data_IF_370528564614
#
_entry.id   IF_370528564614
#
_cell.length_a   1.000
_cell.length_b   1.000
_cell.length_c   1.000
_cell.angle_alpha   90.00
_cell.angle_beta   90.00
_cell.angle_gamma   90.00
#
_symmetry.space_group_name_H-M   'P 1'
#
loop_
_entity.id
_entity.type
_entity.pdbx_description
1 polymer ?
#
# COMPACT_ATOMS: atom_id res chain seq x y z
N UNK A 1 1.31 23.78 -14.33
CA UNK A 1 1.83 22.47 -14.56
C UNK A 1 1.89 21.24 -13.78
N UNK A 2 2.90 21.29 -12.74
CA UNK A 2 2.65 19.88 -12.01
C UNK A 2 1.20 19.57 -11.33
N UNK A 3 0.49 20.96 -10.68
CA UNK A 3 -0.83 20.49 -10.40
C UNK A 3 -2.10 19.93 -11.59
N UNK A 4 -2.03 20.85 -12.42
CA UNK A 4 -2.70 20.48 -13.46
C UNK A 4 -2.40 19.01 -13.73
N UNK A 5 -1.33 18.38 -13.75
CA UNK A 5 -0.68 16.90 -14.03
C UNK A 5 -1.68 16.31 -12.54
N UNK A 6 -1.00 16.44 -11.50
CA UNK A 6 -2.00 16.06 -10.36
C UNK A 6 -3.64 15.97 -10.68
N UNK A 7 -4.72 17.21 -10.94
CA UNK A 7 -5.63 17.08 -11.35
C UNK A 7 -5.89 16.02 -12.86
N UNK A 8 -5.46 16.15 -13.37
CA UNK A 8 -5.64 15.21 -14.48
C UNK A 8 -5.26 13.48 -14.48
N UNK A 9 -4.55 13.11 -13.24
CA UNK A 9 -4.25 11.92 -12.85
C UNK A 9 -5.45 11.78 -11.92
N UNK A 10 -5.93 12.19 -11.07
CA UNK A 10 -7.25 11.95 -10.50
C UNK A 10 -8.56 11.76 -11.44
N UNK A 11 -8.64 13.04 -12.60
CA UNK A 11 -9.37 13.15 -13.73
C UNK A 11 -9.61 11.26 -14.01
N UNK A 12 -8.23 10.95 -14.64
CA UNK A 12 -7.99 9.98 -15.20
C UNK A 12 -7.90 8.66 -14.29
N UNK A 13 -8.19 8.48 -13.03
CA UNK A 13 -8.21 8.07 -12.13
C UNK A 13 -9.92 7.38 -12.19
N UNK A 14 -10.60 8.63 -11.64
CA UNK A 14 -11.69 8.56 -11.76
C UNK A 14 -12.63 8.00 -13.00
N UNK A 15 -11.85 7.97 -14.04
CA UNK A 15 -13.02 7.49 -15.73
C UNK A 15 -12.12 6.17 -15.68
N UNK A 16 -11.38 5.46 -14.58
CA UNK A 16 -11.03 4.01 -14.55
C UNK A 16 -9.24 3.78 -15.67
N UNK A 17 -9.05 4.85 -16.46
CA UNK A 17 -8.15 5.22 -16.82
C UNK A 17 -6.86 4.77 -16.53
N UNK A 18 -6.45 5.39 -15.04
CA UNK A 18 -5.42 5.35 -14.07
C UNK A 18 -5.52 4.35 -12.70
N UNK A 19 -4.64 3.56 -12.37
CA UNK A 19 -4.67 3.12 -11.14
C UNK A 19 -4.50 4.25 -10.28
N UNK A 20 -5.62 3.45 -8.95
CA UNK A 20 -5.26 4.48 -7.27
C UNK A 20 -3.69 4.99 -7.50
N UNK A 21 -3.10 5.81 -6.75
CA UNK A 21 -1.99 6.32 -6.05
C UNK A 21 -1.59 4.52 -5.29
N UNK A 22 -0.20 3.99 -5.84
CA UNK A 22 0.30 3.30 -4.44
C UNK A 22 -0.18 1.69 -5.51
N UNK A 23 -1.03 1.72 -6.12
CA UNK A 23 -1.53 0.53 -7.39
C UNK A 23 -0.58 0.62 -8.96
N UNK A 24 -0.32 -0.43 -8.66
CA UNK A 24 0.41 -0.97 -10.21
C UNK A 24 -0.23 -2.44 -11.00
N UNK A 25 -0.38 -2.10 -12.61
CA UNK A 25 -0.37 -2.95 -13.01
C UNK A 25 1.12 -3.74 -12.97
N UNK A 26 1.15 -5.34 -12.88
CA UNK A 26 2.32 -5.82 -12.57
C UNK A 26 1.87 -7.32 -13.80
N UNK A 27 2.75 -7.68 -14.36
CA UNK A 27 2.95 -8.23 -15.64
C UNK A 27 2.56 -10.10 -15.28
N UNK A 28 2.70 -10.46 -14.09
CA UNK A 28 1.95 -11.53 -13.97
C UNK A 28 0.41 -11.74 -12.95
N UNK A 29 -0.01 -12.36 -13.34
CA UNK A 29 -1.86 -12.06 -13.32
C UNK A 29 -1.79 -12.28 -11.06
N UNK A 30 -3.08 -11.95 -10.97
CA UNK A 30 -3.31 -12.75 -9.60
C UNK A 30 -3.33 -13.71 -10.02
N UNK A 31 -3.52 -14.75 -9.31
CA UNK A 31 -3.63 -16.49 -9.92
C UNK A 31 -4.41 -17.50 -8.92
N UNK A 32 -4.40 -16.43 -7.36
CA UNK A 32 -5.00 -17.24 -6.37
C UNK A 32 -6.40 -16.34 -5.92
N UNK A 33 -7.63 -16.87 -5.54
CA UNK A 33 -8.39 -15.94 -5.11
C UNK A 33 -8.80 -16.85 -3.72
N UNK A 34 -8.80 -16.44 -2.67
CA UNK A 34 -9.14 -17.11 -1.62
C UNK A 34 -10.51 -16.53 -1.62
N UNK A 35 -11.45 -17.40 -1.52
CA UNK A 35 -13.45 -17.26 -1.02
C UNK A 35 -13.00 -17.50 0.49
N UNK A 36 -13.86 -16.53 0.67
CA UNK A 36 -13.63 -16.75 2.47
C UNK A 36 -15.05 -16.36 3.30
N UNK A 37 -15.87 -17.26 4.13
CA UNK A 37 -16.63 -17.07 5.08
C UNK A 37 -16.46 -17.00 6.13
N UNK A 38 -17.03 -16.66 7.79
CA UNK A 38 -16.88 -17.00 9.07
C UNK A 38 -16.86 -18.32 9.54
N UNK A 39 -15.53 -18.49 9.58
CA UNK A 39 -14.90 -20.18 9.37
C UNK A 39 -14.89 -20.93 8.06
N UNK A 40 -14.86 -21.04 7.17
CA UNK A 40 -14.84 -21.62 5.84
C UNK A 40 -13.68 -20.64 4.98
N UNK A 41 -13.11 -21.27 4.09
CA UNK A 41 -12.61 -20.77 3.05
C UNK A 41 -12.66 -21.53 2.06
N UNK A 42 -12.43 -21.37 0.40
CA UNK A 42 -12.09 -21.97 -0.58
C UNK A 42 -10.75 -21.06 -1.20
N UNK A 43 -9.90 -22.05 -1.86
CA UNK A 43 -8.70 -21.25 -2.79
C UNK A 43 -9.51 -21.71 -4.14
N UNK A 44 -9.63 -20.65 -5.04
CA UNK A 44 -10.20 -20.88 -6.72
C UNK A 44 -8.68 -20.48 -7.27
N UNK A 45 -8.37 -21.04 -8.22
CA UNK A 45 -6.77 -20.42 -9.37
C UNK A 45 -7.86 -19.19 -10.37
N UNK A 46 -7.07 -18.74 -10.52
CA UNK A 46 -8.05 -17.29 -11.60
C UNK A 46 -6.40 -16.47 -12.21
N UNK A 47 -7.12 -15.77 -13.22
CA UNK A 47 -5.88 -14.75 -13.46
C UNK A 47 -6.51 -13.66 -13.82
N UNK A 48 -6.42 -12.69 -12.74
CA UNK A 48 -6.85 -11.16 -13.19
C UNK A 48 -5.59 -10.24 -12.95
N UNK A 49 -5.73 -9.59 -14.65
CA UNK A 49 -4.23 -8.64 -14.59
C UNK A 49 -5.14 -7.03 -13.70
N UNK A 50 -5.34 -7.36 -12.63
CA UNK A 50 -5.71 -6.07 -12.10
C UNK A 50 -5.12 -4.89 -11.42
N UNK A 51 -4.65 -4.06 -11.47
CA UNK A 51 -3.77 -3.07 -10.37
C UNK A 51 -3.44 -3.81 -8.87
N UNK A 52 -3.08 -3.63 -8.43
CA UNK A 52 -2.28 -4.31 -7.32
C UNK A 52 -1.59 -3.38 -6.26
N UNK A 53 -1.26 -3.27 -5.10
CA UNK A 53 -1.10 -2.44 -4.20
C UNK A 53 0.61 -3.02 -4.46
N UNK A 54 1.33 -2.11 -4.40
CA UNK A 54 2.81 -1.90 -4.75
C UNK A 54 3.48 -0.88 -3.51
N UNK A 55 4.32 -1.27 -3.43
CA UNK A 55 5.57 -0.09 -3.30
C UNK A 55 7.29 0.06 -3.76
N UNK A 56 7.11 -0.48 -4.28
CA UNK A 56 8.55 -0.59 -5.27
C UNK A 56 9.41 -1.46 -4.49
N UNK A 57 8.86 -2.80 -3.82
CA UNK A 57 9.47 -3.45 -3.26
C UNK A 57 10.87 -4.75 -4.18
N UNK A 58 12.07 -3.60 -4.51
CA UNK A 58 12.91 -4.28 -4.97
C UNK A 58 14.06 -5.38 -4.23
N UNK A 59 13.47 -5.26 -3.00
CA UNK A 59 14.94 -6.02 -1.80
C UNK A 59 14.24 -5.70 -0.86
N UNK A 60 14.19 -6.43 0.59
CA UNK A 60 13.44 -6.33 1.58
C UNK A 60 12.38 -7.17 2.34
N UNK A 61 12.10 -6.70 3.44
CA UNK A 61 10.56 -7.75 3.05
C UNK A 61 9.75 -6.38 4.14
N UNK A 62 8.16 -6.66 3.43
CA UNK A 62 7.72 -5.42 2.88
C UNK A 62 6.52 -5.67 2.33
N UNK A 63 5.33 -6.39 3.51
CA UNK A 63 3.97 -6.78 2.77
C UNK A 63 3.49 -5.52 2.27
N UNK A 64 2.36 -6.39 1.15
CA UNK A 64 1.10 -5.39 0.69
C UNK A 64 0.04 -5.82 1.10
N UNK A 65 -0.95 -4.84 1.05
CA UNK A 65 -2.07 -4.90 1.97
C UNK A 65 -3.25 -5.49 1.15
N UNK A 66 -3.82 -6.87 1.75
CA UNK A 66 -4.70 -7.05 1.04
C UNK A 66 -4.49 -7.72 -0.48
N UNK A 67 -3.31 -8.20 -0.73
CA UNK A 67 -2.93 -8.43 -2.09
C UNK A 67 -1.55 -8.45 -1.89
N UNK A 68 -0.72 -9.99 -1.79
CA UNK A 68 0.40 -10.08 -1.91
C UNK A 68 0.96 -11.10 -2.70
N UNK A 69 2.04 -11.71 -2.76
CA UNK A 69 2.65 -13.01 -2.99
C UNK A 69 2.36 -13.98 -2.34
N UNK A 70 2.39 -14.93 -2.46
CA UNK A 70 2.03 -16.84 -1.47
C UNK A 70 2.23 -16.90 -0.42
N UNK A 71 4.07 -16.43 -0.49
CA UNK A 71 5.11 -15.99 0.62
C UNK A 71 4.30 -15.44 1.84
N UNK A 72 3.75 -14.38 1.62
CA UNK A 72 2.85 -13.39 2.09
C UNK A 72 1.89 -12.98 2.46
N UNK A 73 0.94 -13.70 1.49
CA UNK A 73 -0.02 -13.71 1.94
C UNK A 73 -1.06 -15.07 2.39
N UNK A 74 -0.19 -16.11 2.39
CA UNK A 74 -0.56 -17.62 2.78
C UNK A 74 0.24 -18.17 3.34
N UNK A 75 1.57 -17.50 3.64
CA UNK A 75 2.48 -18.01 4.09
C UNK A 75 3.08 -19.59 3.05
N UNK A 76 3.40 -19.91 2.13
CA UNK A 76 3.16 -21.29 1.47
C UNK A 76 4.73 -21.35 1.66
N UNK A 77 6.05 -20.39 2.02
CA UNK A 77 7.35 -20.57 2.08
C UNK A 77 7.62 -20.95 3.49
N UNK A 78 7.87 -22.20 3.62
CA UNK A 78 8.48 -22.77 5.18
C UNK A 78 9.79 -22.38 5.85
N UNK A 79 10.39 -21.67 5.12
CA UNK A 79 11.17 -20.84 5.60
C UNK A 79 11.44 -19.72 6.38
N UNK A 80 12.64 -20.17 7.42
CA UNK A 80 12.83 -18.89 8.38
C UNK A 80 11.68 -16.89 7.50
N UNK A 81 12.83 -17.11 6.52
CA UNK A 81 12.18 -16.03 5.69
C UNK A 81 10.74 -15.76 5.18
N UNK A 82 9.88 -17.14 4.61
CA UNK A 82 8.72 -17.05 4.31
C UNK A 82 7.73 -17.00 5.88
N UNK A 83 8.31 -17.39 6.74
CA UNK A 83 7.61 -17.19 8.28
C UNK A 83 7.47 -15.77 8.53
N UNK A 84 8.60 -14.99 8.40
CA UNK A 84 8.67 -13.52 8.43
C UNK A 84 7.87 -12.70 7.54
N UNK A 85 8.12 -13.43 6.12
CA UNK A 85 6.96 -12.56 5.29
C UNK A 85 5.74 -12.57 5.33
N UNK A 86 5.05 -13.97 6.37
CA UNK A 86 4.01 -13.78 6.44
C UNK A 86 3.82 -13.11 7.61
N UNK A 87 4.32 -12.74 8.35
CA UNK A 87 4.11 -12.12 10.31
C UNK A 87 4.00 -10.48 9.69
N UNK A 88 4.54 -10.45 8.78
CA UNK A 88 4.81 -8.64 8.25
C UNK A 88 2.98 -8.46 7.52
N UNK A 89 2.93 -9.22 6.82
CA UNK A 89 1.61 -9.82 6.38
C UNK A 89 0.45 -9.46 7.57
N UNK A 90 0.52 -10.20 8.38
CA UNK A 90 -0.38 -10.34 9.82
C UNK A 90 -0.30 -8.90 10.05
N UNK A 91 0.78 -8.51 10.93
CA UNK A 91 0.92 -7.23 11.74
C UNK A 91 0.14 -6.35 10.42
N UNK A 92 0.55 -5.90 9.17
CA UNK A 92 -0.48 -5.42 8.82
C UNK A 92 -1.46 -4.69 8.20
N UNK A 93 -2.45 -6.41 8.69
CA UNK A 93 -3.42 -6.27 8.65
C UNK A 93 -4.13 -5.91 10.16
N UNK A 94 -3.47 -6.49 11.20
CA UNK A 94 -3.72 -5.78 12.21
C UNK A 94 -3.53 -4.07 12.09
N UNK A 95 -2.46 -3.52 11.61
CA UNK A 95 -2.37 -2.00 11.30
C UNK A 95 -3.74 -1.23 10.78
N UNK A 96 -4.05 -1.94 9.81
CA UNK A 96 -5.03 -1.79 9.25
C UNK A 96 -6.56 -1.71 10.20
N UNK A 97 -6.56 -3.18 10.81
CA UNK A 97 -7.74 -2.84 12.10
C UNK A 97 -8.00 -1.53 12.89
N UNK A 98 -6.84 -1.63 13.45
CA UNK A 98 -6.40 -0.30 14.14
C UNK A 98 -6.54 0.80 13.70
N UNK A 99 -6.42 1.20 12.09
CA UNK A 99 -6.35 2.45 11.84
C UNK A 99 -7.54 3.44 11.68
N UNK A 100 -8.09 4.42 12.18
CA UNK A 100 -8.73 5.63 12.99
C UNK A 100 -9.65 5.98 11.45
N UNK A 101 -9.03 5.46 9.77
CA UNK A 101 -9.63 5.69 8.92
C UNK A 101 -10.62 5.03 8.58
N UNK A 102 -10.31 3.66 8.95
CA UNK A 102 -11.42 2.22 8.89
C UNK A 102 -12.79 2.29 9.18
N UNK A 103 -14.01 2.96 8.76
CA UNK A 103 -15.02 3.22 9.38
C UNK A 103 -16.22 2.30 8.96
N UNK A 104 -16.05 1.49 7.55
CA UNK A 104 -17.15 0.62 7.02
C UNK A 104 -16.76 -0.42 8.15
N UNK A 105 -18.19 -0.89 8.88
CA UNK A 105 -18.41 -1.87 9.77
C UNK A 105 -18.02 -3.57 8.78
N UNK A 106 -18.47 -3.42 8.00
CA UNK A 106 -18.25 -5.18 6.87
C UNK A 106 -17.37 -4.91 6.46
N UNK A 107 -15.96 -3.69 6.16
CA UNK A 107 -14.67 -4.09 5.76
C UNK A 107 -14.11 -4.52 7.36
N UNK A 108 -14.25 -4.25 7.80
CA UNK A 108 -13.59 -4.25 9.93
C UNK A 108 -13.98 -5.91 9.83
N UNK A 109 -15.14 -6.32 9.44
CA UNK A 109 -15.88 -7.58 9.97
C UNK A 109 -15.09 -8.43 8.93
N UNK A 110 -14.80 -7.71 7.62
CA UNK A 110 -14.47 -8.95 6.88
C UNK A 110 -13.09 -9.03 6.91
N UNK A 111 -12.11 -8.02 7.30
CA UNK A 111 -10.83 -8.14 7.54
C UNK A 111 -10.63 -8.79 8.63
N UNK A 112 -11.43 -9.05 9.63
CA UNK A 112 -11.49 -9.08 11.33
C UNK A 112 -10.93 -11.12 10.83
N UNK A 113 -11.96 -11.33 10.01
CA UNK A 113 -12.62 -12.64 9.78
C UNK A 113 -11.80 -13.33 9.03
N UNK A 114 -11.07 -12.45 7.98
CA UNK A 114 -9.34 -12.59 7.39
C UNK A 114 -8.67 -13.17 8.03
N UNK A 115 -8.23 -12.21 9.04
CA UNK A 115 -7.29 -12.01 9.84
C UNK A 115 -7.26 -13.45 10.58
N UNK A 116 -7.97 -13.98 11.57
CA UNK A 116 -8.65 -15.46 11.52
C UNK A 116 -8.51 -16.68 10.95
N UNK A 117 -8.75 -16.26 9.80
CA UNK A 117 -8.71 -17.46 9.28
C UNK A 117 -7.29 -17.80 8.31
N UNK A 118 -6.39 -16.47 8.52
CA UNK A 118 -5.15 -16.60 7.98
C UNK A 118 -4.21 -17.70 9.23
N UNK A 119 -4.32 -17.04 10.46
CA UNK A 119 -3.92 -17.06 12.14
C UNK A 119 -4.06 -18.75 12.29
N UNK A 120 -5.43 -19.30 11.96
CA UNK A 120 -5.62 -20.85 11.98
C UNK A 120 -5.11 -21.64 11.08
N UNK A 121 -4.56 -21.32 10.15
CA UNK A 121 -3.86 -21.97 9.51
C UNK A 121 -4.76 -22.87 8.72
N UNK A 122 -5.93 -22.79 8.29
CA UNK A 122 -6.78 -23.51 8.12
C UNK A 122 -6.59 -23.52 6.37
N UNK A 123 -6.14 -23.06 5.98
CA UNK A 123 -6.16 -23.09 4.46
C UNK A 123 -5.40 -23.87 4.38
N UNK A 124 -4.40 -24.28 5.06
CA UNK A 124 -3.35 -25.06 4.66
C UNK A 124 -3.36 -26.92 4.62
N UNK A 125 -4.69 -26.83 4.72
CA UNK A 125 -5.66 -28.35 4.48
C UNK A 125 -6.33 -28.48 3.38
N UNK A 126 -6.19 -27.35 2.23
CA UNK A 126 -7.25 -27.44 1.40
C UNK A 126 -6.32 -28.03 0.12
N UNK A 127 -7.39 -28.72 -0.75
CA UNK A 127 -6.21 -29.50 -1.62
C UNK A 127 -5.63 -28.30 -2.72
N UNK A 128 -5.88 -27.39 -2.79
CA UNK A 128 -5.17 -26.65 -3.75
C UNK A 128 -3.93 -25.56 -3.38
N UNK A 129 -3.73 -25.79 -1.90
CA UNK A 129 -2.79 -25.30 -1.05
C UNK A 129 -1.22 -25.62 -1.74
N UNK A 130 -1.04 -26.77 -2.06
CA UNK A 130 0.41 -27.32 -2.14
C UNK A 130 0.70 -26.65 -3.51
N UNK A 131 -0.16 -25.92 -4.43
CA UNK A 131 -0.37 -25.48 -5.66
C UNK A 131 0.11 -24.13 -6.01
N UNK A 132 0.47 -23.38 -4.61
CA UNK A 132 0.32 -22.01 -4.69
C UNK A 132 2.33 -21.94 -4.53
N UNK A 133 2.67 -21.42 -5.70
CA UNK A 133 3.67 -20.98 -5.16
C UNK A 133 4.15 -19.58 -4.46
N UNK A 134 5.41 -19.53 -3.84
CA UNK A 134 5.76 -18.48 -3.29
C UNK A 134 5.63 -16.90 -3.53
N UNK A 135 5.54 -16.71 -5.06
CA UNK A 135 5.54 -15.99 -6.15
C UNK A 135 4.24 -15.85 -6.63
N UNK A 136 3.52 -16.73 -6.50
CA UNK A 136 2.13 -16.64 -6.91
C UNK A 136 1.11 -15.55 -6.51
N UNK A 137 0.56 -14.04 -6.93
CA UNK A 137 0.11 -13.18 -6.79
C UNK A 137 -1.60 -14.05 -5.97
N UNK A 138 -1.93 -13.68 -4.95
CA UNK A 138 -3.23 -13.94 -4.01
C UNK A 138 -3.98 -12.66 -3.69
N UNK A 139 -5.34 -12.31 -3.54
CA UNK A 139 -6.32 -11.77 -3.18
C UNK A 139 -7.22 -12.47 -2.52
N UNK A 140 -8.02 -11.72 -1.93
CA UNK A 140 -9.02 -12.12 -0.85
C UNK A 140 -10.48 -11.41 -1.33
N UNK A 141 -11.31 -12.24 -1.19
CA UNK A 141 -13.05 -12.04 -1.67
C UNK A 141 -14.16 -12.60 -0.55
N UNK A 142 -14.81 -11.86 0.62
CA UNK A 142 -15.81 -12.85 1.74
C UNK A 142 -16.63 -13.13 0.41
N UNK A 143 -17.81 -13.65 0.60
CA UNK A 143 -18.85 -14.72 0.35
C UNK A 143 -20.05 -14.32 0.73
N UNK A 144 -19.96 -12.88 1.77
CA UNK A 144 -20.96 -12.95 2.58
C UNK A 144 -21.27 -11.18 3.02
N UNK A 145 -22.37 -10.98 3.22
CA UNK A 145 -22.59 -9.72 3.32
C UNK A 145 -22.31 -8.87 1.94
N UNK A 146 -22.21 -7.37 2.67
CA UNK A 146 -22.59 -6.45 1.35
C UNK A 146 -21.37 -6.21 0.85
N UNK A 147 -20.21 -6.90 1.19
CA UNK A 147 -19.03 -7.19 0.29
C UNK A 147 -18.69 -8.11 -0.37
N UNK A 148 -19.69 -9.47 -0.46
CA UNK A 148 -19.58 -10.47 -1.27
C UNK A 148 -19.28 -10.50 -2.59
N UNK A 149 -18.37 -11.03 -3.05
CA UNK A 149 -17.59 -11.62 -4.59
C UNK A 149 -17.05 -10.02 -4.94
N UNK A 150 -16.77 -9.29 -3.58
CA UNK A 150 -15.48 -8.32 -4.08
C UNK A 150 -14.53 -8.40 -3.90
N UNK A 151 -13.20 -8.03 -4.09
CA UNK A 151 -11.66 -7.99 -3.53
C UNK A 151 -11.20 -7.18 -3.22
N UNK A 152 -10.94 -7.32 -1.19
CA UNK A 152 -10.79 -6.60 -0.65
C UNK A 152 -10.10 -5.19 -0.81
N UNK A 153 -9.01 -5.59 -1.63
CA UNK A 153 -7.87 -4.67 -1.97
C UNK A 153 -8.42 -3.58 -2.93
N UNK A 154 -9.73 -3.59 -3.25
CA UNK A 154 -10.26 -2.60 -4.50
C UNK A 154 -11.11 -1.72 -3.25
N UNK A 155 -11.28 -1.77 -2.18
CA UNK A 155 -12.64 -1.30 -1.35
C UNK A 155 -11.84 0.46 -1.12
N UNK A 156 -12.52 1.46 -1.43
CA UNK A 156 -12.23 2.43 -1.23
C UNK A 156 -10.79 3.02 0.25
N UNK A 157 -11.53 2.25 1.62
CA UNK A 157 -11.12 2.47 2.64
C UNK A 157 -9.29 1.59 2.89
N UNK A 158 -9.22 0.74 1.99
CA UNK A 158 -8.32 -0.23 1.93
C UNK A 158 -7.52 0.63 0.99
N UNK A 159 -7.44 1.16 -0.21
CA UNK A 159 -6.95 1.75 -0.92
C UNK A 159 -6.34 3.25 0.03
N UNK A 160 -6.83 3.50 0.52
CA UNK A 160 -6.91 4.78 1.57
C UNK A 160 -5.47 4.82 2.40
N UNK A 161 -5.85 3.61 3.21
CA UNK A 161 -4.98 3.33 4.31
C UNK A 161 -3.54 2.61 3.51
N UNK A 162 -3.99 2.17 2.12
CA UNK A 162 -2.32 1.80 1.58
C UNK A 162 -1.87 2.79 1.25
N UNK A 163 -1.90 4.58 1.26
CA UNK A 163 -1.96 5.70 0.30
C UNK A 163 -1.14 6.21 1.90
N UNK A 164 -1.39 6.08 3.03
CA UNK A 164 -1.28 6.46 4.07
C UNK A 164 0.00 5.38 4.81
N UNK A 165 0.25 3.96 4.22
CA UNK A 165 1.32 3.50 4.84
C UNK A 165 2.24 3.54 3.75
N UNK A 166 2.02 3.73 2.59
CA UNK A 166 2.90 4.21 2.01
C UNK A 166 3.73 5.49 1.77
N UNK A 167 3.03 6.73 2.78
CA UNK A 167 3.53 7.96 2.79
C UNK A 167 3.89 7.62 3.82
N UNK A 168 3.66 6.90 5.24
CA UNK A 168 4.72 6.33 6.10
C UNK A 168 6.43 6.06 5.50
N UNK A 169 5.98 4.66 5.04
CA UNK A 169 7.30 4.01 4.57
C UNK A 169 8.02 4.70 3.56
N UNK A 170 7.56 5.94 2.99
CA UNK A 170 8.50 7.10 1.72
C UNK A 170 8.89 8.01 2.64
N UNK A 171 8.85 8.20 3.93
CA UNK A 171 8.82 9.83 4.60
C UNK A 171 10.50 9.42 4.92
N UNK A 172 11.13 10.81 5.26
CA UNK A 172 12.45 11.00 5.44
C UNK A 172 12.60 10.22 6.33
N UNK A 173 14.16 9.23 6.54
CA UNK A 173 14.35 8.56 8.03
C UNK A 173 13.84 7.52 8.17
N UNK A 174 12.75 6.76 7.65
CA UNK A 174 11.31 5.52 7.66
C UNK A 174 12.52 4.82 8.26
N UNK A 175 14.14 4.57 7.96
CA UNK A 175 14.62 3.60 8.30
C UNK A 175 15.91 3.65 9.04
N UNK A 176 15.50 4.77 10.01
CA UNK A 176 16.78 5.30 11.02
C UNK A 176 16.10 5.97 11.82
N UNK A 177 14.65 6.00 13.21
CA UNK A 177 14.35 6.39 13.93
C UNK A 177 14.07 8.19 14.17
N UNK A 178 14.28 8.61 12.67
CA UNK A 178 14.32 10.04 12.91
C UNK A 178 12.60 10.24 12.13
N UNK A 179 12.05 11.31 13.24
CA UNK A 179 10.18 11.78 13.13
C UNK A 179 9.94 12.33 11.62
N UNK A 180 8.98 11.78 10.99
CA UNK A 180 8.34 12.13 10.17
C UNK A 180 8.38 13.52 9.83
N UNK A 181 8.62 14.02 8.11
CA UNK A 181 8.75 15.41 8.51
C UNK A 181 7.46 15.89 7.83
N UNK A 182 6.45 16.50 8.68
CA UNK A 182 5.30 17.15 8.35
C UNK A 182 5.89 18.75 7.78
N UNK A 183 5.14 19.11 6.61
CA UNK A 183 5.30 20.26 5.57
C UNK A 183 4.28 20.62 4.97
N UNK A 184 4.47 21.31 3.67
CA UNK A 184 3.64 22.14 2.34
C UNK A 184 4.00 21.21 1.06
N UNK A 185 2.78 20.24 0.93
CA UNK A 185 3.55 19.99 -0.29
C UNK A 185 3.13 21.23 -1.76
N UNK A 186 4.40 21.43 -2.36
CA UNK A 186 4.92 22.35 -3.38
C UNK A 186 4.08 22.01 -4.69
N UNK A 187 3.35 21.16 -4.48
CA UNK A 187 1.93 20.64 -6.11
C UNK A 187 0.87 21.28 -5.70
N UNK A 188 0.15 20.84 -4.42
CA UNK A 188 -1.31 21.38 -4.22
C UNK A 188 -1.32 22.15 -3.48
N UNK A 189 -0.59 22.86 -2.30
CA UNK A 189 -0.36 23.69 -1.80
C UNK A 189 -0.98 23.03 0.08
N UNK A 190 -1.50 22.12 -0.08
CA UNK A 190 -1.74 20.87 1.15
C UNK A 190 -0.59 21.54 2.12
N UNK A 191 -1.20 21.75 3.62
CA UNK A 191 -0.54 21.90 4.97
C UNK A 191 -1.38 21.53 5.89
N UNK A 192 -0.94 20.88 6.89
CA UNK A 192 0.08 20.36 7.51
C UNK A 192 0.11 18.85 6.53
N UNK A 193 0.95 18.43 5.75
CA UNK A 193 1.07 17.15 4.96
C UNK A 193 2.68 16.20 5.59
N UNK A 194 2.71 14.82 5.45
CA UNK A 194 3.51 14.02 5.32
C UNK A 194 4.16 14.04 4.05
N UNK A 195 5.33 15.09 4.25
CA UNK A 195 6.33 14.56 3.14
C UNK A 195 7.29 13.81 2.76
N UNK A 196 6.95 13.20 1.33
CA UNK A 196 8.37 11.99 0.87
C UNK A 196 9.49 12.28 0.53
N UNK A 197 10.13 11.67 1.45
CA UNK A 197 11.81 11.47 1.42
C UNK A 197 12.59 10.57 -0.19
N UNK A 198 11.08 9.56 -0.48
CA UNK A 198 12.12 9.17 -1.75
C UNK A 198 11.06 8.79 -2.63
N UNK A 199 11.35 8.69 -3.83
CA UNK A 199 10.42 8.16 -5.30
C UNK A 199 9.47 6.74 -4.45
N UNK A 200 8.06 6.47 -4.45
CA UNK A 200 7.54 5.13 -4.11
C UNK A 200 7.83 4.21 -5.14
N UNK A 201 7.98 4.51 -6.74
CA UNK A 201 8.04 3.90 -7.35
C UNK A 201 9.65 2.78 -7.85
N UNK A 202 10.59 3.22 -6.71
CA UNK A 202 11.64 2.51 -7.40
C UNK A 202 12.39 3.40 -8.49
N UNK A 203 11.81 4.27 -9.24
CA UNK A 203 12.87 4.95 -10.23
C UNK A 203 14.12 5.19 -10.00
N UNK A 204 15.14 5.00 -10.40
CA UNK A 204 16.08 5.34 -10.46
C UNK A 204 16.23 6.80 -11.25
N UNK A 205 15.96 7.93 -10.32
CA UNK A 205 16.96 8.97 -10.79
C UNK A 205 17.95 8.72 -11.60
N UNK A 206 18.77 9.39 -12.64
CA UNK A 206 19.84 9.23 -13.16
C UNK A 206 21.11 10.04 -12.42
N UNK A 207 21.53 9.32 -11.02
CA UNK A 207 22.35 10.39 -10.66
C UNK A 207 21.28 10.62 -8.95
N UNK A 208 22.22 10.70 -7.99
CA UNK A 208 21.83 11.30 -6.66
C UNK A 208 21.13 12.76 -6.92
N UNK A 209 20.65 13.00 -7.84
CA UNK A 209 20.20 14.41 -7.75
C UNK A 209 18.91 14.22 -7.35
N UNK A 210 18.15 15.16 -5.81
CA UNK A 210 17.20 14.84 -5.50
C UNK A 210 15.89 15.60 -6.35
N UNK A 211 14.82 14.59 -6.49
CA UNK A 211 13.67 15.18 -7.56
C UNK A 211 13.53 16.95 -7.04
N UNK A 212 13.44 17.42 -5.85
CA UNK A 212 13.82 18.34 -5.22
C UNK A 212 15.12 18.75 -4.78
N UNK A 213 15.87 19.98 -5.72
CA UNK A 213 16.11 20.63 -5.29
C UNK A 213 15.03 22.10 -5.10
N UNK A 214 14.54 22.27 -4.12
CA UNK A 214 14.33 23.38 -3.46
C UNK A 214 15.33 24.06 -2.80
N UNK A 215 16.44 24.72 -3.96
CA UNK A 215 17.21 26.01 -3.59
C UNK A 215 17.29 26.63 -2.81
N UNK A 216 18.42 25.91 -1.42
CA UNK A 216 18.38 25.90 0.09
C UNK A 216 17.90 27.50 0.42
N UNK A 217 17.22 28.82 -0.64
CA UNK A 217 16.58 30.20 -0.43
C UNK A 217 16.07 30.34 -1.59
N UNK A 218 15.45 29.82 -1.93
CA UNK A 218 14.75 30.18 -3.65
C UNK A 218 13.59 30.53 -3.85
N UNK A 219 12.95 31.02 -2.40
CA UNK A 219 11.67 31.98 -2.12
C UNK A 219 11.95 32.25 -0.48
N UNK A 220 12.48 33.07 -0.18
CA UNK A 220 12.49 33.67 1.32
C UNK A 220 10.29 33.57 1.71
N UNK A 221 9.77 32.61 2.12
CA UNK A 221 8.89 32.21 2.18
C UNK A 221 8.63 33.41 3.50
N UNK A 222 7.86 34.35 3.21
CA UNK A 222 7.23 34.93 4.14
C UNK A 222 6.80 34.28 5.59
N UNK A 223 6.18 33.37 5.48
CA UNK A 223 6.01 32.50 6.79
C UNK A 223 7.67 31.48 7.49
N UNK A 224 8.96 31.43 6.57
CA UNK A 224 9.65 30.87 6.99
C UNK A 224 10.78 31.56 8.26
N UNK A 225 10.51 33.12 7.83
CA UNK A 225 11.40 33.86 8.45
C UNK A 225 13.09 33.52 7.43
N UNK A 226 14.24 33.70 8.51
CA UNK A 226 15.64 34.13 8.10
C UNK A 226 16.17 32.79 8.11
N UNK A 227 15.29 31.58 7.87
CA UNK A 227 15.88 29.90 8.09
C UNK A 227 14.68 29.07 7.73
N UNK A 228 14.12 29.75 6.31
CA UNK A 228 13.14 28.69 6.10
C UNK A 228 13.27 27.55 5.76
N UNK A 229 14.27 27.01 5.96
CA UNK A 229 14.78 25.47 5.36
C UNK A 229 14.69 24.68 6.75
N UNK A 230 14.59 25.62 7.98
CA UNK A 230 14.25 25.27 9.49
C UNK A 230 12.81 25.01 9.86
N UNK A 231 12.33 26.25 9.27
CA UNK A 231 10.53 26.44 9.65
C UNK A 231 9.89 26.11 8.63
N UNK A 232 9.56 26.13 7.58
CA UNK A 232 8.53 25.89 6.57
C UNK A 232 9.08 24.47 5.79
N UNK A 233 9.24 23.23 6.37
CA UNK A 233 10.01 21.98 4.87
C UNK A 233 8.52 22.24 3.74
N UNK A 234 9.24 22.42 2.94
CA UNK A 234 8.74 22.10 1.66
C UNK A 234 9.30 21.07 0.92
N UNK A 235 7.90 20.28 0.10
CA UNK A 235 8.49 19.23 -0.70
C UNK A 235 7.21 18.93 -1.08
N UNK A 236 6.64 17.47 -1.49
CA UNK A 236 5.95 16.56 -1.96
C UNK A 236 4.94 15.65 -0.98
N UNK A 237 3.59 16.02 -1.17
CA UNK A 237 2.89 14.73 -0.25
C UNK A 237 2.71 13.59 -1.13
N UNK A 238 2.60 12.44 -0.77
CA UNK A 238 2.69 11.17 -1.51
C UNK A 238 1.65 10.66 -2.86
N UNK A 239 0.72 11.54 -2.61
CA UNK A 239 -0.24 11.59 -3.80
C UNK A 239 -0.11 12.49 -5.06
N UNK A 240 1.21 13.44 -5.11
CA UNK A 240 1.56 14.50 -5.81
C UNK A 240 3.13 14.05 -6.44
#
# INVERSE_FOLDING_TARGET
MFRELVELGKRLQGEGKLPPPGFYPYAEPIRWVVHFSPGEAELREASLDWARPYSGRTSGLEAHLLADEGAYALGVDPGPKGQEKHRLFLELLDKFLGWKGLRDPNLRQAVGELLLLLRSGRLQGHPLFPRVRPKDWVSFVPEWGPLAGQHLFQHPEAQAFWQEELAERSAPGAKGNKRAVLGECAVCGASPVRLVGKIPLGVRLAGTKPLHSFNASAFPSFQGGAEPEKQAPLGLCFPC
#
